data_IF_820094347991
#
_entry.id   IF_820094347991
#
_cell.length_a   1.000
_cell.length_b   1.000
_cell.length_c   1.000
_cell.angle_alpha   90.00
_cell.angle_beta   90.00
_cell.angle_gamma   90.00
#
_symmetry.space_group_name_H-M   'P 1'
#
loop_
_entity.id
_entity.type
_entity.pdbx_description
1 polymer ?
#
# COMPACT_ATOMS: atom_id res chain seq x y z
N UNK A 1 -0.71 -22.38 0.79
CA UNK A 1 0.03 -21.56 0.27
C UNK A 1 0.27 -20.08 1.45
N UNK A 2 -1.58 -19.05 1.19
CA UNK A 2 -0.91 -17.93 1.77
C UNK A 2 -0.96 -17.68 3.34
N UNK A 3 -1.47 -19.04 3.63
CA UNK A 3 -0.99 -18.67 5.54
C UNK A 3 0.23 -19.21 6.27
N UNK A 4 0.73 -19.89 4.89
CA UNK A 4 2.21 -20.49 5.54
C UNK A 4 3.28 -19.01 4.77
N UNK A 5 2.89 -18.50 3.75
CA UNK A 5 3.63 -16.60 3.42
C UNK A 5 3.33 -16.09 4.77
N UNK A 6 2.28 -15.94 5.53
CA UNK A 6 1.87 -15.03 6.40
C UNK A 6 2.70 -15.57 7.87
N UNK A 7 2.49 -16.95 8.14
CA UNK A 7 3.44 -17.67 8.98
C UNK A 7 4.77 -17.32 8.86
N UNK A 8 5.44 -17.57 8.03
CA UNK A 8 6.72 -17.41 7.40
C UNK A 8 7.30 -15.51 7.31
N UNK A 9 6.34 -14.56 7.07
CA UNK A 9 6.55 -13.30 6.95
C UNK A 9 6.36 -12.94 8.84
N UNK A 10 5.58 -13.25 9.59
CA UNK A 10 5.69 -12.98 10.91
C UNK A 10 6.63 -13.35 11.73
N UNK A 11 6.76 -14.60 11.46
CA UNK A 11 8.54 -15.01 11.99
C UNK A 11 9.80 -14.51 11.32
N UNK A 12 9.85 -13.80 10.66
CA UNK A 12 11.18 -13.64 9.88
C UNK A 12 11.14 -11.99 10.74
N UNK A 13 9.85 -10.97 11.15
CA UNK A 13 9.97 -10.05 11.66
C UNK A 13 10.20 -10.10 13.22
N UNK A 14 9.25 -10.69 13.67
CA UNK A 14 8.96 -10.90 15.16
C UNK A 14 10.37 -11.59 15.59
N UNK A 15 11.53 -12.42 14.98
CA UNK A 15 11.98 -13.13 15.55
C UNK A 15 13.37 -12.01 15.65
N UNK A 16 13.78 -11.12 14.77
CA UNK A 16 14.72 -10.36 15.20
C UNK A 16 14.52 -9.22 15.95
N UNK A 17 13.22 -8.43 15.70
CA UNK A 17 12.51 -7.58 16.57
C UNK A 17 12.39 -8.58 18.47
N UNK A 18 12.45 -9.61 18.89
CA UNK A 18 12.46 -9.97 20.00
C UNK A 18 13.67 -10.04 20.17
N UNK A 19 14.37 -10.48 19.16
CA UNK A 19 16.60 -10.52 19.46
C UNK A 19 16.56 -9.05 20.17
N UNK A 20 16.40 -7.83 19.25
CA UNK A 20 16.48 -6.76 19.83
C UNK A 20 15.96 -6.39 20.92
N UNK A 21 14.80 -6.44 21.50
CA UNK A 21 14.30 -6.24 22.91
C UNK A 21 14.70 -7.14 23.62
N UNK A 22 15.24 -8.47 23.91
CA UNK A 22 15.67 -8.63 24.46
C UNK A 22 16.83 -8.77 24.99
N UNK A 23 17.68 -8.26 23.60
CA UNK A 23 19.42 -8.07 23.91
C UNK A 23 19.25 -7.11 24.57
N UNK A 24 18.45 -6.12 24.42
CA UNK A 24 18.63 -4.48 24.65
C UNK A 24 19.33 -4.45 26.06
N UNK A 25 20.59 -3.68 26.54
CA UNK A 25 20.65 -3.07 27.73
C UNK A 25 19.79 -2.49 28.39
N UNK A 26 19.05 -1.08 27.71
CA UNK A 26 17.61 -0.50 27.98
C UNK A 26 16.45 -0.52 27.06
N UNK A 27 15.48 -0.68 27.79
CA UNK A 27 14.54 -0.06 26.70
C UNK A 27 13.93 1.02 26.96
N UNK A 28 13.89 1.36 27.85
CA UNK A 28 13.95 3.34 27.41
C UNK A 28 15.00 4.51 26.63
N UNK A 29 15.88 3.70 26.35
CA UNK A 29 16.52 4.43 25.86
C UNK A 29 16.95 3.87 24.33
N UNK A 30 16.37 2.74 23.86
CA UNK A 30 15.99 2.36 22.86
C UNK A 30 15.12 2.83 22.34
N UNK A 31 14.02 3.11 22.73
CA UNK A 31 12.75 4.06 22.38
C UNK A 31 12.96 5.40 22.08
N UNK A 32 13.55 5.92 23.12
CA UNK A 32 14.24 7.40 22.72
C UNK A 32 15.43 7.92 22.25
N UNK A 33 15.62 6.78 21.58
CA UNK A 33 16.93 7.25 20.38
C UNK A 33 16.47 7.60 19.00
N UNK A 34 16.78 8.09 18.49
CA UNK A 34 16.44 8.82 16.78
C UNK A 34 17.12 7.56 16.34
N UNK A 35 17.84 6.35 16.41
CA UNK A 35 18.39 5.58 15.94
C UNK A 35 18.16 4.43 16.91
N UNK A 36 17.38 3.43 16.99
CA UNK A 36 17.14 2.36 17.77
C UNK A 36 17.87 1.35 17.18
N UNK A 37 18.54 0.69 16.09
CA UNK A 37 18.97 0.11 16.12
C UNK A 37 21.10 0.09 16.00
N UNK A 38 21.09 1.77 16.12
CA UNK A 38 22.61 1.37 16.04
C UNK A 38 23.00 2.03 17.19
N UNK A 39 22.12 2.50 18.27
CA UNK A 39 22.17 1.90 20.15
C UNK A 39 22.56 0.41 20.30
N UNK A 40 21.29 -0.06 19.81
CA UNK A 40 21.30 -1.58 20.06
C UNK A 40 22.58 -2.00 19.84
N UNK A 41 22.97 -1.97 18.45
CA UNK A 41 24.42 -2.91 17.80
C UNK A 41 25.95 -1.88 18.67
N UNK A 42 25.59 -1.05 18.29
CA UNK A 42 26.59 -0.16 19.36
C UNK A 42 26.98 -0.69 20.85
N UNK A 43 26.01 -1.25 21.58
CA UNK A 43 25.73 -1.59 22.78
C UNK A 43 25.92 -2.99 22.99
N UNK A 44 25.90 -3.54 21.72
CA UNK A 44 26.08 -5.48 22.00
C UNK A 44 26.95 -5.54 21.16
N UNK A 45 27.29 -4.80 19.84
CA UNK A 45 28.26 -5.68 19.16
C UNK A 45 29.78 -5.16 18.30
N UNK A 46 29.71 -3.95 19.68
CA UNK A 46 31.05 -2.91 18.61
C UNK A 46 30.50 -1.81 17.28
N UNK A 47 31.63 -1.08 17.54
CA UNK A 47 31.43 -0.16 16.20
C UNK A 47 31.98 -1.06 14.41
N UNK A 48 32.22 -1.79 14.39
CA UNK A 48 32.99 -2.79 13.37
C UNK A 48 31.47 -2.96 12.76
N UNK A 49 30.75 -3.95 13.49
CA UNK A 49 29.21 -4.87 13.01
C UNK A 49 28.28 -3.58 13.32
N UNK A 50 27.93 -2.57 13.93
CA UNK A 50 27.16 -1.10 13.60
C UNK A 50 27.03 -0.88 11.86
N UNK A 51 28.87 -0.56 11.46
CA UNK A 51 29.14 -0.09 10.63
C UNK A 51 28.50 -0.96 9.01
N UNK A 52 28.94 -2.24 9.56
CA UNK A 52 28.56 -3.11 8.50
C UNK A 52 26.79 -3.53 8.36
N UNK A 53 26.54 -3.41 10.10
CA UNK A 53 24.41 -3.92 8.90
C UNK A 53 23.98 -2.31 8.62
N UNK A 54 24.28 -1.34 9.48
CA UNK A 54 24.05 0.14 9.02
C UNK A 54 24.02 0.08 6.88
N UNK A 55 25.33 -0.09 7.03
CA UNK A 55 25.55 -0.14 5.25
C UNK A 55 23.97 -0.89 4.81
N UNK A 56 23.91 -2.56 5.70
CA UNK A 56 23.17 -3.29 4.47
C UNK A 56 21.77 -2.88 4.47
N UNK A 57 21.61 -1.99 5.80
CA UNK A 57 20.09 -1.49 6.04
C UNK A 57 19.62 0.28 5.27
N UNK A 58 20.79 0.56 4.60
CA UNK A 58 21.15 1.73 4.08
C UNK A 58 20.44 1.24 2.30
N UNK A 59 21.70 -0.37 2.30
CA UNK A 59 21.17 -0.41 0.84
C UNK A 59 19.93 -1.12 0.62
N UNK A 60 19.14 -1.87 1.84
CA UNK A 60 17.74 -2.43 2.06
C UNK A 60 17.04 -1.56 1.42
N UNK A 61 16.91 -0.22 2.60
CA UNK A 61 16.14 0.98 2.42
C UNK A 61 16.49 1.65 0.99
N UNK A 62 17.09 1.99 0.25
CA UNK A 62 17.25 2.20 -0.91
C UNK A 62 16.87 1.59 -1.86
N UNK A 63 16.65 -0.12 -2.13
CA UNK A 63 16.03 -0.68 -2.86
C UNK A 63 14.34 -0.85 -2.25
N UNK A 64 13.97 -0.91 -1.44
CA UNK A 64 12.65 -0.73 -0.64
C UNK A 64 11.95 0.62 -1.43
N UNK A 65 12.65 1.88 -1.57
CA UNK A 65 12.09 2.68 -2.28
C UNK A 65 11.76 3.40 -3.32
N UNK A 66 12.92 2.29 -4.38
CA UNK A 66 13.16 2.01 -5.45
C UNK A 66 11.44 1.42 -5.68
N UNK A 67 11.72 0.19 -5.45
CA UNK A 67 10.53 -1.06 -5.45
C UNK A 67 9.03 -0.26 -5.02
N UNK A 68 8.74 0.11 -4.33
CA UNK A 68 7.83 1.29 -3.51
C UNK A 68 7.20 2.59 -5.11
N UNK A 69 8.38 3.46 -5.30
CA UNK A 69 7.63 3.72 -6.36
C UNK A 69 7.14 3.51 -7.35
N UNK A 70 8.56 2.19 -7.77
CA UNK A 70 7.52 1.69 -9.06
C UNK A 70 6.06 1.07 -9.36
N UNK A 71 5.91 0.67 -7.57
CA UNK A 71 4.87 0.18 -7.37
C UNK A 71 3.52 1.32 -7.94
N UNK A 72 3.83 2.04 -7.26
CA UNK A 72 2.84 3.41 -7.82
C UNK A 72 2.70 3.67 -8.67
N UNK A 73 3.86 3.67 -9.85
CA UNK A 73 3.72 4.53 -11.06
C UNK A 73 3.10 3.37 -11.70
N UNK A 74 3.31 2.12 -11.58
CA UNK A 74 2.20 1.08 -12.49
C UNK A 74 0.96 1.08 -11.87
N UNK A 75 0.67 1.39 -10.92
CA UNK A 75 -0.79 1.59 -10.38
C UNK A 75 -1.56 2.76 -10.94
N UNK A 76 -0.80 4.07 -10.87
CA UNK A 76 -0.88 5.66 -11.71
C UNK A 76 -0.89 4.89 -13.37
N UNK A 77 -0.46 4.11 -13.58
CA UNK A 77 -0.22 3.70 -15.55
C UNK A 77 -1.49 2.93 -15.57
N UNK A 78 -1.51 2.34 -14.51
CA UNK A 78 -2.64 1.43 -14.84
C UNK A 78 -4.35 2.54 -14.47
N UNK A 79 -4.68 3.41 -13.30
CA UNK A 79 -5.37 3.95 -13.77
C UNK A 79 -5.33 4.96 -14.66
N UNK A 80 -3.78 5.23 -14.88
CA UNK A 80 -4.33 6.67 -16.53
C UNK A 80 -4.98 5.83 -17.71
N UNK A 81 -4.55 4.43 -18.20
CA UNK A 81 -4.99 3.59 -19.24
C UNK A 81 -6.51 3.26 -18.90
N UNK A 82 -6.99 3.60 -17.76
CA UNK A 82 -8.65 3.07 -17.51
C UNK A 82 -9.30 4.51 -17.48
N UNK A 83 -8.67 5.37 -18.21
CA UNK A 83 -9.57 6.92 -18.42
C UNK A 83 -9.91 7.82 -16.83
N UNK A 84 -9.24 6.93 -15.99
CA UNK A 84 -9.63 7.58 -15.20
C UNK A 84 -9.41 9.12 -14.00
N UNK A 85 -8.24 9.72 -14.81
CA UNK A 85 -7.94 10.95 -15.10
C UNK A 85 -8.58 12.19 -16.10
N UNK A 86 -8.10 13.65 -16.07
CA UNK A 86 -8.53 14.33 -17.07
C UNK A 86 -7.55 14.06 -18.29
N UNK A 87 -7.96 14.29 -19.26
CA UNK A 87 -7.10 13.97 -20.75
C UNK A 87 -6.09 14.26 -21.06
N UNK A 88 -5.39 15.52 -20.10
CA UNK A 88 -3.69 16.00 -20.55
C UNK A 88 -3.32 14.65 -19.48
N UNK A 89 -3.84 14.34 -18.53
CA UNK A 89 -3.13 13.93 -17.27
C UNK A 89 -2.97 12.28 -17.95
N UNK A 90 -4.27 11.61 -18.37
CA UNK A 90 -4.08 10.38 -18.62
C UNK A 90 -2.74 10.47 -20.07
N UNK A 91 -2.89 11.37 -20.98
CA UNK A 91 -1.84 11.22 -21.99
C UNK A 91 -0.24 11.39 -21.00
N UNK A 92 0.03 11.60 -20.28
CA UNK A 92 0.99 12.18 -19.59
C UNK A 92 1.69 11.03 -18.36
N UNK A 93 0.56 10.35 -18.08
CA UNK A 93 0.79 8.93 -17.17
C UNK A 93 0.45 7.71 -17.76
N UNK A 94 -0.20 7.87 -18.71
CA UNK A 94 -0.18 6.64 -19.79
C UNK A 94 0.22 6.26 -21.06
N UNK A 95 1.66 7.34 -20.96
CA UNK A 95 3.08 7.26 -22.10
C UNK A 95 3.54 6.42 -21.65
N UNK A 96 3.93 5.16 -22.40
CA UNK A 96 4.75 4.75 -22.20
C UNK A 96 6.15 5.09 -22.90
N UNK A 97 7.04 4.41 -22.30
CA UNK A 97 8.66 5.12 -22.90
C UNK A 97 8.90 3.73 -24.21
N UNK A 98 9.02 4.56 -25.49
CA UNK A 98 9.01 3.24 -26.71
C UNK A 98 10.49 2.37 -26.46
N UNK A 99 11.48 2.75 -26.03
CA UNK A 99 12.27 1.82 -25.68
C UNK A 99 12.60 1.20 -24.44
N UNK A 100 12.28 1.24 -23.37
CA UNK A 100 12.26 0.88 -21.89
C UNK A 100 10.84 0.35 -21.67
N UNK A 101 9.83 0.33 -22.57
CA UNK A 101 8.59 -0.18 -22.27
C UNK A 101 7.94 0.12 -20.96
N UNK A 102 8.85 1.15 -20.24
CA UNK A 102 8.29 1.50 -18.96
C UNK A 102 7.65 3.07 -18.98
N UNK A 103 6.40 3.22 -17.73
CA UNK A 103 6.05 5.04 -17.62
C UNK A 103 7.29 5.23 -16.88
N UNK A 104 7.82 6.03 -17.57
CA UNK A 104 9.09 6.73 -16.99
C UNK A 104 8.77 8.60 -16.54
N UNK A 105 7.46 8.83 -16.99
CA UNK A 105 6.62 10.15 -16.88
C UNK A 105 6.14 9.88 -15.26
N UNK A 106 5.20 8.48 -15.32
CA UNK A 106 4.78 8.74 -14.11
C UNK A 106 5.36 7.93 -12.40
N UNK A 107 6.53 7.37 -12.86
CA UNK A 107 7.90 7.00 -11.98
C UNK A 107 8.78 8.51 -11.55
N UNK A 108 8.84 9.69 -12.66
CA UNK A 108 9.43 10.85 -12.21
C UNK A 108 8.20 11.88 -11.15
N UNK A 109 7.11 11.59 -11.29
CA UNK A 109 5.79 12.38 -11.01
C UNK A 109 6.08 11.71 -9.54
N UNK A 110 6.04 10.67 -9.57
CA UNK A 110 5.37 9.97 -8.20
C UNK A 110 7.22 10.18 -7.47
N UNK A 111 8.27 9.80 -7.93
CA UNK A 111 9.60 10.19 -7.45
C UNK A 111 9.86 12.08 -6.93
N UNK A 112 9.37 12.99 -7.65
CA UNK A 112 9.91 14.37 -7.41
C UNK A 112 8.77 14.97 -6.22
N UNK A 113 7.03 14.37 -5.83
CA UNK A 113 6.69 14.22 -4.93
C UNK A 113 7.23 13.46 -3.52
N UNK A 114 8.02 12.26 -3.74
CA UNK A 114 8.18 11.76 -3.01
C UNK A 114 9.41 12.69 -1.97
N UNK A 115 10.17 13.08 -2.60
CA UNK A 115 11.55 13.89 -2.91
C UNK A 115 11.15 15.38 -1.86
N UNK A 116 10.31 15.96 -2.75
CA UNK A 116 9.62 17.30 -1.91
C UNK A 116 9.26 16.57 -0.73
N UNK A 117 7.67 15.72 -0.34
CA UNK A 117 7.79 15.53 0.53
C UNK A 117 8.56 14.78 1.98
N UNK A 118 9.80 14.35 1.29
CA UNK A 118 11.07 14.01 2.30
C UNK A 118 11.73 15.28 2.75
N UNK A 119 11.73 15.77 1.97
CA UNK A 119 13.06 17.61 2.48
C UNK A 119 12.25 18.05 3.36
N UNK A 120 10.36 18.22 3.11
CA UNK A 120 9.32 19.48 4.00
C UNK A 120 9.05 18.75 5.02
N UNK A 121 8.97 17.82 5.25
CA UNK A 121 8.00 17.30 5.94
C UNK A 121 8.75 15.95 7.38
N UNK A 122 8.81 16.14 8.56
CA UNK A 122 9.26 15.77 9.67
C UNK A 122 8.97 14.20 9.67
N UNK A 123 9.76 13.07 9.41
CA UNK A 123 9.78 11.69 9.95
C UNK A 123 8.43 10.89 10.70
N UNK A 124 8.63 11.34 11.93
CA UNK A 124 7.77 10.89 12.96
C UNK A 124 6.20 11.39 12.65
N UNK A 125 5.77 12.53 11.92
CA UNK A 125 5.00 12.82 11.12
C UNK A 125 4.39 12.05 10.17
N UNK A 126 5.49 11.84 9.30
CA UNK A 126 5.35 11.28 8.48
C UNK A 126 4.66 9.35 8.62
N UNK A 127 5.30 8.83 9.67
CA UNK A 127 5.56 7.45 9.93
C UNK A 127 3.37 7.60 10.78
N UNK A 128 3.36 8.39 11.62
CA UNK A 128 2.29 8.45 11.98
C UNK A 128 1.17 9.05 11.09
N UNK A 129 1.50 9.58 10.00
CA UNK A 129 0.16 9.92 8.91
C UNK A 129 -0.06 8.60 7.82
N UNK A 130 0.83 7.52 8.07
CA UNK A 130 0.86 7.09 6.85
C UNK A 130 0.35 5.77 7.37
N UNK A 131 0.26 5.46 9.04
CA UNK A 131 0.04 4.82 9.65
C UNK A 131 -1.64 4.35 9.56
N UNK A 132 -2.07 6.13 9.87
CA UNK A 132 -3.27 6.61 9.89
C UNK A 132 -4.19 6.12 8.75
N UNK A 133 -3.51 6.64 7.32
CA UNK A 133 -3.83 6.28 6.22
C UNK A 133 -4.38 4.50 5.66
N UNK A 134 -3.31 3.89 6.22
CA UNK A 134 -3.47 2.36 6.00
C UNK A 134 -4.45 2.34 6.73
N UNK A 135 -4.52 2.67 7.79
CA UNK A 135 -5.71 2.00 8.77
C UNK A 135 -7.46 2.57 8.23
N UNK A 136 -7.27 3.84 7.73
CA UNK A 136 -8.29 4.32 6.92
C UNK A 136 -8.99 3.25 5.55
N UNK A 137 -7.54 3.04 4.83
CA UNK A 137 -7.66 2.21 3.25
C UNK A 137 -8.42 1.15 4.01
N UNK A 138 -7.35 0.11 5.05
CA UNK A 138 -8.37 -1.69 5.20
C UNK A 138 -9.51 -1.25 5.90
N UNK A 139 -9.96 -0.18 6.40
CA UNK A 139 -11.29 -0.27 7.01
C UNK A 139 -12.48 0.11 5.97
N UNK A 140 -12.02 0.77 4.79
CA UNK A 140 -12.88 0.78 3.44
C UNK A 140 -12.86 -0.25 2.86
N UNK A 141 -11.50 -1.30 2.40
CA UNK A 141 -11.48 -2.55 1.97
C UNK A 141 -12.50 -4.10 2.44
N UNK A 142 -11.91 -3.49 4.16
CA UNK A 142 -13.32 -4.64 5.08
C UNK A 142 -14.61 -4.32 4.62
N UNK A 143 -15.24 -3.06 4.64
CA UNK A 143 -16.34 -2.97 4.10
C UNK A 143 -16.98 -3.34 3.27
N UNK A 144 -16.19 -3.07 2.06
CA UNK A 144 -16.03 -3.23 0.38
C UNK A 144 -16.25 -4.69 0.34
N UNK A 145 -15.34 -5.61 0.84
CA UNK A 145 -15.77 -6.70 0.79
C UNK A 145 -16.81 -7.25 1.24
N UNK A 146 -17.41 -6.91 2.27
CA UNK A 146 -18.74 -7.16 2.87
C UNK A 146 -19.85 -6.58 1.90
N UNK A 147 -19.87 -5.36 1.35
CA UNK A 147 -20.37 -5.13 0.60
C UNK A 147 -20.77 -5.73 -1.13
N UNK A 148 -19.55 -6.07 -1.63
CA UNK A 148 -19.34 -7.30 -2.29
C UNK A 148 -20.13 -8.28 -2.74
N UNK A 149 -19.71 -9.30 -1.12
CA UNK A 149 -20.40 -10.32 -0.73
C UNK A 149 -21.94 -10.63 -0.57
N UNK A 150 -22.57 -9.12 -0.38
CA UNK A 150 -23.71 -9.31 -0.17
C UNK A 150 -24.74 -9.20 -1.60
N UNK A 151 -23.93 -8.23 -2.57
CA UNK A 151 -24.93 -7.89 -3.33
C UNK A 151 -24.38 -9.36 -4.60
N UNK A 152 -24.20 -10.50 -4.49
CA UNK A 152 -24.18 -11.23 -5.30
C UNK A 152 -22.42 -11.65 -6.25
N UNK A 153 -21.75 -10.60 -5.85
CA UNK A 153 -20.67 -10.33 -7.27
C UNK A 153 -19.63 -11.50 -6.52
N UNK A 154 -19.72 -12.83 -5.64
CA UNK A 154 -18.73 -13.83 -5.69
C UNK A 154 -19.04 -14.61 -7.16
N UNK A 155 -17.97 -13.98 -8.54
CA UNK A 155 -17.63 -14.86 -9.44
C UNK A 155 -17.39 -16.50 -9.33
N UNK A 156 -18.25 -17.01 -9.68
CA UNK A 156 -18.90 -18.75 -9.18
C UNK A 156 -17.27 -19.37 -8.84
N UNK A 157 -16.00 -18.90 -9.25
CA UNK A 157 -14.93 -20.12 -9.26
C UNK A 157 -13.81 -19.01 -8.55
N UNK A 158 -14.02 -17.58 -7.81
CA UNK A 158 -12.82 -17.86 -6.49
C UNK A 158 -12.66 -18.52 -5.60
N UNK A 159 -11.72 -18.48 -4.67
CA UNK A 159 -11.31 -19.36 -3.36
C UNK A 159 -12.40 -17.97 -2.40
N UNK A 160 -12.91 -19.24 -1.89
CA UNK A 160 -13.66 -18.95 -0.48
C UNK A 160 -13.13 -18.97 0.54
N UNK A 161 -12.74 -17.75 1.41
CA UNK A 161 -12.39 -17.54 2.58
C UNK A 161 -13.22 -18.70 3.62
N UNK A 162 -12.60 -20.23 4.33
CA UNK A 162 -13.19 -20.53 5.15
C UNK A 162 -14.07 -20.16 6.63
N UNK A 163 -13.00 -19.15 7.20
CA UNK A 163 -13.60 -17.78 8.00
C UNK A 163 -14.01 -17.15 7.82
N UNK A 164 -15.13 -17.03 6.56
CA UNK A 164 -15.84 -15.73 6.30
C UNK A 164 -16.88 -15.92 7.43
N UNK A 165 -17.85 -14.47 7.80
CA UNK A 165 -17.03 -13.06 7.40
C UNK A 165 -16.06 -12.72 8.88
N UNK A 166 -15.73 -13.58 9.68
CA UNK A 166 -14.50 -13.17 11.03
C UNK A 166 -13.33 -12.22 10.41
N UNK A 167 -12.80 -12.62 9.95
CA UNK A 167 -11.77 -11.87 8.72
C UNK A 167 -12.29 -10.21 8.97
N UNK A 168 -13.43 -9.62 7.71
CA UNK A 168 -13.37 -8.83 7.80
C UNK A 168 -14.00 -7.65 8.87
N UNK A 169 -14.44 -8.46 9.86
CA UNK A 169 -15.09 -8.30 10.95
C UNK A 169 -14.21 -7.88 11.62
N UNK A 170 -13.26 -8.51 12.47
CA UNK A 170 -11.81 -8.34 12.82
C UNK A 170 -11.39 -7.33 12.73
N UNK A 171 -10.61 -6.84 11.73
CA UNK A 171 -10.21 -5.71 10.75
C UNK A 171 -10.86 -4.16 11.22
N UNK A 172 -12.22 -4.42 10.99
CA UNK A 172 -12.98 -3.53 10.97
C UNK A 172 -12.90 -3.02 12.64
N UNK A 173 -12.82 -3.88 13.55
CA UNK A 173 -12.81 -3.71 14.92
C UNK A 173 -11.50 -3.29 15.61
N UNK A 174 -10.26 -3.90 14.96
CA UNK A 174 -9.28 -3.60 14.98
C UNK A 174 -9.01 -2.04 14.43
N UNK A 175 -9.24 -1.80 13.08
CA UNK A 175 -9.07 -0.74 12.61
C UNK A 175 -9.82 0.52 13.43
N UNK A 176 -11.01 0.02 13.80
CA UNK A 176 -11.74 1.21 14.49
C UNK A 176 -11.53 1.42 16.02
N UNK A 177 -11.14 0.44 16.61
CA UNK A 177 -9.70 0.71 17.83
C UNK A 177 -8.64 1.71 17.67
N UNK A 178 -7.65 1.50 16.75
CA UNK A 178 -7.15 2.23 16.65
C UNK A 178 -7.57 3.24 16.17
N UNK A 179 -8.15 3.96 15.36
CA UNK A 179 -8.88 5.16 15.04
C UNK A 179 -8.95 5.46 16.46
N UNK A 180 -9.77 5.57 17.46
CA UNK A 180 -10.46 5.71 18.22
C UNK A 180 -8.84 6.02 18.97
N UNK A 181 -8.10 5.21 19.41
CA UNK A 181 -6.73 5.76 20.44
C UNK A 181 -5.68 6.81 19.58
N UNK A 182 -5.67 6.92 17.98
CA UNK A 182 -5.42 7.91 16.97
C UNK A 182 -6.42 9.34 17.71
N UNK A 183 -7.16 9.66 18.57
CA UNK A 183 -8.19 10.60 18.84
C UNK A 183 -7.39 10.95 19.51
N UNK A 184 -5.80 12.04 19.60
CA UNK A 184 -5.44 12.13 21.05
C UNK A 184 -4.30 12.98 19.90
N UNK A 185 -4.77 14.42 21.15
CA UNK A 185 -4.44 16.04 20.61
C UNK A 185 -2.84 15.55 19.97
N UNK A 186 -1.95 15.18 19.96
CA UNK A 186 -1.20 14.98 19.16
C UNK A 186 -1.12 14.65 17.74
N UNK A 187 -1.73 13.61 17.63
CA UNK A 187 -1.67 12.72 16.54
C UNK A 187 -2.98 13.32 15.22
N UNK A 188 -4.21 14.16 16.17
CA UNK A 188 -5.26 14.85 15.19
C UNK A 188 -5.29 15.20 13.91
N UNK A 189 -4.09 15.94 13.62
CA UNK A 189 -3.79 16.06 12.39
C UNK A 189 -3.35 15.52 11.39
N UNK A 190 -2.73 14.22 11.66
CA UNK A 190 -2.45 13.16 11.01
C UNK A 190 -3.52 12.50 10.39
N UNK A 191 -4.71 12.19 11.32
CA UNK A 191 -5.76 11.68 11.07
C UNK A 191 -6.57 12.60 9.79
N UNK A 192 -6.70 13.42 10.55
CA UNK A 192 -7.22 14.52 9.35
C UNK A 192 -7.23 15.13 8.19
N UNK A 193 -5.66 14.53 8.19
CA UNK A 193 -5.11 14.85 6.56
C UNK A 193 -5.37 13.07 6.07
N UNK A 194 -5.21 12.08 6.88
CA UNK A 194 -5.96 10.83 6.00
C UNK A 194 -7.36 10.72 5.69
N UNK A 195 -8.07 11.58 6.62
CA UNK A 195 -9.36 11.70 6.52
C UNK A 195 -9.91 12.49 4.90
N UNK A 196 -9.11 13.85 4.61
CA UNK A 196 -9.27 14.70 3.90
C UNK A 196 -8.42 13.97 2.82
N UNK A 197 -7.59 13.07 2.57
CA UNK A 197 -7.49 13.00 1.53
C UNK A 197 -8.25 11.51 1.00
N UNK A 198 -8.79 10.84 1.55
CA UNK A 198 -9.78 9.65 1.83
C UNK A 198 -11.44 10.20 1.19
N UNK A 199 -11.70 11.82 1.75
CA UNK A 199 -12.71 13.00 0.95
C UNK A 199 -12.28 13.31 -0.41
N UNK A 200 -11.07 13.98 -0.27
CA UNK A 200 -10.54 14.07 -1.61
C UNK A 200 -10.89 12.95 -2.83
N UNK A 201 -10.79 11.70 -2.53
CA UNK A 201 -11.14 10.29 -4.13
C UNK A 201 -12.36 10.17 -3.59
N UNK A 202 -13.05 10.34 -2.42
CA UNK A 202 -14.15 10.04 -2.74
C UNK A 202 -15.09 11.17 -3.59
N UNK A 203 -14.98 12.56 -3.46
CA UNK A 203 -15.51 14.06 -3.73
C UNK A 203 -14.59 13.49 -5.22
N UNK A 204 -13.75 13.35 -5.62
CA UNK A 204 -12.93 12.72 -6.71
C UNK A 204 -13.72 12.06 -7.84
N UNK A 205 -14.16 11.11 -7.00
CA UNK A 205 -14.94 9.87 -7.27
C UNK A 205 -16.37 10.16 -7.89
N UNK A 206 -16.95 10.80 -6.87
CA UNK A 206 -18.44 11.15 -7.14
C UNK A 206 -18.42 12.36 -8.14
N UNK A 207 -18.11 13.37 -8.14
CA UNK A 207 -17.41 14.48 -9.41
C UNK A 207 -17.30 14.29 -10.52
N UNK A 208 -16.44 13.38 -10.70
CA UNK A 208 -15.85 13.50 -11.88
C UNK A 208 -15.96 11.78 -12.54
N UNK A 209 -15.73 10.81 -12.05
CA UNK A 209 -16.14 9.51 -12.32
C UNK A 209 -17.49 8.86 -12.70
N UNK A 210 -18.16 9.24 -11.72
CA UNK A 210 -19.78 8.98 -11.11
C UNK A 210 -20.46 8.98 -12.85
N UNK A 211 -20.30 10.60 -12.82
CA UNK A 211 -21.49 11.58 -13.87
C UNK A 211 -20.48 10.99 -15.62
N UNK A 212 -19.63 10.41 -15.97
CA UNK A 212 -18.89 9.98 -16.44
C UNK A 212 -18.43 8.34 -16.80
N UNK A 213 -19.34 7.46 -16.28
CA UNK A 213 -19.38 6.12 -16.25
C UNK A 213 -19.35 5.60 -17.56
N UNK A 214 -19.69 6.24 -18.52
CA UNK A 214 -20.27 5.55 -20.02
C UNK A 214 -19.14 5.67 -20.85
N UNK A 215 -18.66 6.28 -20.81
CA UNK A 215 -17.27 7.13 -21.46
C UNK A 215 -15.78 7.24 -21.16
N UNK A 216 -15.94 6.68 -19.67
CA UNK A 216 -14.50 6.73 -18.87
C UNK A 216 -14.64 5.58 -17.49
N UNK A 217 -13.29 4.83 -17.87
CA UNK A 217 -13.63 3.14 -16.71
C UNK A 217 -14.54 2.22 -17.89
N UNK A 218 -13.68 2.22 -18.73
CA UNK A 218 -14.12 0.95 -19.81
C UNK A 218 -13.28 -0.07 -19.38
N UNK A 219 -13.41 -0.77 -18.42
CA UNK A 219 -13.09 -2.03 -18.32
C UNK A 219 -13.43 -3.22 -19.21
N UNK A 220 -12.33 -3.33 -20.09
CA UNK A 220 -12.76 -4.42 -20.94
C UNK A 220 -13.40 -5.74 -19.88
N UNK A 221 -14.67 -5.92 -20.59
CA UNK A 221 -15.53 -6.96 -20.17
C UNK A 221 -15.15 -8.77 -19.73
N UNK A 222 -15.00 -9.03 -18.84
CA UNK A 222 -14.63 -10.57 -18.76
C UNK A 222 -14.65 -11.30 -19.62
N UNK A 223 -13.72 -11.78 -20.54
CA UNK A 223 -14.17 -12.47 -21.45
C UNK A 223 -14.78 -13.82 -21.32
N UNK A 224 -16.21 -13.84 -21.84
CA UNK A 224 -16.43 -14.80 -21.26
C UNK A 224 -16.09 -16.55 -21.69
N UNK A 225 -15.92 -17.35 -21.01
CA UNK A 225 -15.54 -18.75 -21.09
C UNK A 225 -16.21 -19.01 -22.66
N UNK A 226 -17.41 -19.10 -22.62
CA UNK A 226 -18.23 -19.38 -24.20
C UNK A 226 -17.58 -18.70 -25.40
N UNK A 227 -16.90 -17.56 -25.29
CA UNK A 227 -16.04 -16.94 -26.49
C UNK A 227 -14.78 -17.56 -26.48
N UNK A 228 -14.24 -18.26 -25.29
CA UNK A 228 -12.93 -19.17 -25.68
C UNK A 228 -12.90 -20.25 -26.27
N UNK A 229 -14.16 -21.30 -25.71
CA UNK A 229 -14.91 -22.92 -26.40
C UNK A 229 -15.00 -22.14 -27.95
N UNK A 230 -15.79 -21.21 -28.34
CA UNK A 230 -15.83 -20.80 -29.83
C UNK A 230 -14.47 -20.34 -30.65
N UNK A 231 -13.71 -19.38 -29.53
CA UNK A 231 -12.41 -18.99 -30.47
C UNK A 231 -11.28 -20.79 -30.55
N UNK A 232 -11.50 -21.11 -29.76
CA UNK A 232 -10.79 -22.62 -29.89
C UNK A 232 -11.38 -23.60 -30.67
N UNK A 233 -12.92 -23.87 -31.17
CA UNK A 233 -13.24 -24.54 -31.84
C UNK A 233 -13.04 -23.98 -33.71
N UNK A 234 -12.86 -22.73 -33.32
CA UNK A 234 -12.59 -21.94 -34.46
C UNK A 234 -11.37 -22.20 -35.47
N UNK A 235 -9.97 -22.46 -34.80
CA UNK A 235 -8.72 -22.58 -34.98
C UNK A 235 -8.17 -24.01 -35.06
N UNK A 236 -9.21 -25.18 -34.76
CA UNK A 236 -9.33 -26.21 -34.78
C UNK A 236 -10.15 -26.96 -36.32
N UNK A 237 -10.49 -25.77 -37.15
CA UNK A 237 -11.65 -26.10 -38.30
C UNK A 237 -10.77 -25.59 -39.49
#
# INVERSE_FOLDING_TARGET
>A
MIMMCLAVTVAVEMIPLMGVVLGSPSMKDLLSSDSPMNYFLTARGGSTLNVVVSVGIAIAIINAVIAIILQIARLLFSSARDRSWPDPVDKVLGSVHPTLHSPVAATLVVGAIAAVTAAFVPLNWLITATGANGVIVYLVVALAALRLRRKGGATSRGYRMRWWPLAPVVVIAICGYIIYSMITPSTWTQLAVAVVTMAIGVVYYLAYLHPRRGDRWTLPDPIHEDEIDEAGKTTAA
#
